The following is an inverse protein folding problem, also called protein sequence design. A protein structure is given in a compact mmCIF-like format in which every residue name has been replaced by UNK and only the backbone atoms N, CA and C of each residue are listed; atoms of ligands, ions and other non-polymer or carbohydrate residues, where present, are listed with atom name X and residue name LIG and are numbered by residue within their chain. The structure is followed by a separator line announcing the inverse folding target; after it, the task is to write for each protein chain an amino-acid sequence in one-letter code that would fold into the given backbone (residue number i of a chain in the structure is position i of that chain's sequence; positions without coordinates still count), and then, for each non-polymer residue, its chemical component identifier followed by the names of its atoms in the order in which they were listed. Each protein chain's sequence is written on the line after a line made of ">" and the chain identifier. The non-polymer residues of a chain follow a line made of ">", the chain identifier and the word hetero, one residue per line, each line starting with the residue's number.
data_IF_793203109988
#
_entry.id   IF_793203109988
#
_cell.length_a   1.000
_cell.length_b   1.000
_cell.length_c   1.000
_cell.angle_alpha   90.00
_cell.angle_beta   90.00
_cell.angle_gamma   90.00
#
_symmetry.space_group_name_H-M   'P 1'
#
loop_
_entity.id
_entity.type
_entity.pdbx_description
1 polymer ?
#
# COMPACT_ATOMS: atom_id res chain seq x y z
N UNK A 1 -44.82 33.59 -26.66
CA UNK A 1 -44.39 32.62 -26.04
C UNK A 1 -44.85 31.35 -27.11
N UNK A 2 -46.15 31.05 -28.05
CA UNK A 2 -46.70 29.72 -28.34
C UNK A 2 -45.43 29.77 -29.64
N UNK A 3 -44.85 29.87 -29.47
CA UNK A 3 -43.99 29.70 -30.36
C UNK A 3 -42.90 28.68 -30.33
N UNK A 4 -42.52 29.19 -28.79
CA UNK A 4 -40.98 28.41 -28.83
C UNK A 4 -41.43 27.33 -28.48
N UNK A 5 -43.08 26.57 -27.22
CA UNK A 5 -43.66 25.66 -26.85
C UNK A 5 -43.69 25.06 -28.75
N UNK A 6 -44.13 25.46 -29.23
CA UNK A 6 -44.12 24.58 -30.52
C UNK A 6 -42.51 23.72 -31.53
N UNK A 7 -41.86 24.73 -31.10
CA UNK A 7 -40.79 24.61 -31.55
C UNK A 7 -40.34 23.31 -30.39
N UNK A 8 -40.27 23.78 -29.40
CA UNK A 8 -39.80 22.39 -28.11
C UNK A 8 -40.94 21.27 -28.78
N UNK A 9 -41.77 21.29 -28.62
CA UNK A 9 -42.29 19.93 -28.82
C UNK A 9 -42.11 19.36 -29.91
N UNK A 10 -41.83 19.84 -31.09
CA UNK A 10 -41.22 19.33 -32.77
C UNK A 10 -40.22 18.72 -32.41
N UNK A 11 -39.48 19.38 -31.92
CA UNK A 11 -37.61 18.58 -31.14
C UNK A 11 -37.74 17.35 -30.47
N UNK A 12 -38.85 17.64 -29.24
CA UNK A 12 -38.63 16.64 -28.37
C UNK A 12 -39.41 15.32 -29.47
N UNK A 13 -40.32 15.95 -29.97
CA UNK A 13 -40.83 14.32 -31.34
C UNK A 13 -39.75 13.75 -32.00
N UNK A 14 -38.96 14.85 -32.47
CA UNK A 14 -37.79 14.13 -33.43
C UNK A 14 -36.60 13.54 -32.79
N UNK A 15 -36.81 13.98 -31.88
CA UNK A 15 -35.48 13.45 -30.52
C UNK A 15 -36.17 12.06 -30.17
N UNK A 16 -37.13 11.86 -29.86
CA UNK A 16 -37.88 10.75 -29.91
C UNK A 16 -38.21 9.56 -31.03
N UNK A 17 -38.24 10.11 -32.00
CA UNK A 17 -38.80 9.18 -33.26
C UNK A 17 -37.36 8.62 -34.03
N UNK A 18 -36.09 9.37 -34.01
CA UNK A 18 -34.98 9.11 -34.61
C UNK A 18 -33.99 8.31 -33.53
N UNK A 19 -33.86 6.94 -34.69
CA UNK A 19 -33.13 5.68 -33.38
C UNK A 19 -32.00 6.02 -33.64
N UNK A 20 -31.02 7.02 -34.23
CA UNK A 20 -29.92 7.39 -33.83
C UNK A 20 -30.03 8.26 -32.30
N UNK A 21 -30.51 8.79 -32.14
CA UNK A 21 -30.94 9.79 -30.94
C UNK A 21 -30.87 9.05 -29.92
N UNK A 22 -31.62 8.04 -29.52
CA UNK A 22 -31.76 6.68 -28.67
C UNK A 22 -30.46 5.85 -28.51
N UNK A 23 -29.97 5.80 -29.48
CA UNK A 23 -28.08 5.09 -29.52
C UNK A 23 -27.26 5.99 -28.46
N UNK A 24 -27.66 7.53 -29.12
CA UNK A 24 -26.63 8.93 -28.66
C UNK A 24 -27.40 8.73 -26.89
N UNK A 25 -28.19 9.08 -26.52
CA UNK A 25 -29.11 9.50 -25.42
C UNK A 25 -28.52 8.01 -24.49
N UNK A 26 -28.42 6.68 -24.86
CA UNK A 26 -28.37 5.38 -23.99
C UNK A 26 -26.76 5.46 -23.91
N UNK A 27 -26.06 6.24 -24.90
CA UNK A 27 -24.36 6.20 -24.57
C UNK A 27 -24.27 6.92 -23.32
N UNK A 28 -24.92 8.28 -23.34
CA UNK A 28 -24.63 9.46 -22.43
C UNK A 28 -24.87 8.98 -21.13
N UNK A 29 -26.09 8.38 -21.27
CA UNK A 29 -26.89 8.03 -19.79
C UNK A 29 -25.98 6.61 -19.11
N UNK A 30 -25.25 5.26 -19.67
CA UNK A 30 -24.91 4.65 -19.70
C UNK A 30 -22.85 4.49 -19.20
N UNK A 31 -22.65 5.93 -20.11
CA UNK A 31 -21.15 5.62 -20.37
C UNK A 31 -20.62 6.04 -18.79
N UNK A 32 -20.92 7.70 -18.79
CA UNK A 32 -20.23 8.11 -17.66
C UNK A 32 -20.05 7.47 -16.46
N UNK A 33 -21.92 6.79 -15.90
CA UNK A 33 -21.92 6.02 -14.62
C UNK A 33 -21.18 4.52 -14.50
N UNK A 34 -20.44 4.13 -15.99
CA UNK A 34 -19.90 2.60 -15.76
C UNK A 34 -18.41 2.77 -15.64
N UNK A 35 -18.34 4.44 -16.25
CA UNK A 35 -16.79 5.11 -16.19
C UNK A 35 -16.67 5.27 -14.91
N UNK A 36 -17.23 6.05 -14.05
CA UNK A 36 -17.16 5.94 -12.23
C UNK A 36 -17.66 5.07 -11.59
N UNK A 37 -17.84 3.79 -12.39
CA UNK A 37 -18.43 2.49 -11.43
C UNK A 37 -16.71 1.87 -11.47
N UNK A 38 -16.58 1.59 -12.46
CA UNK A 38 -15.15 1.00 -13.03
C UNK A 38 -13.87 1.53 -12.12
N UNK A 39 -13.89 2.53 -12.08
CA UNK A 39 -12.97 3.71 -11.56
C UNK A 39 -13.23 3.20 -10.20
N UNK A 40 -14.22 3.65 -9.20
CA UNK A 40 -14.63 2.93 -7.93
C UNK A 40 -14.14 1.88 -7.54
N UNK A 41 -14.65 1.26 -8.77
CA UNK A 41 -14.40 -0.73 -8.15
C UNK A 41 -13.18 -1.20 -8.18
N UNK A 42 -12.04 -0.13 -9.02
CA UNK A 42 -10.65 -0.43 -9.07
C UNK A 42 -9.94 0.05 -7.91
N UNK A 43 -10.53 1.08 -7.41
CA UNK A 43 -9.97 2.16 -6.36
C UNK A 43 -10.17 1.90 -5.19
N UNK A 44 -11.26 1.34 -4.80
CA UNK A 44 -12.26 0.37 -3.44
C UNK A 44 -11.44 0.38 -2.47
N UNK A 45 -11.00 -0.81 -2.53
CA UNK A 45 -9.63 -1.07 -1.69
C UNK A 45 -8.31 -1.51 -2.35
N UNK A 46 -7.37 0.21 -2.34
CA UNK A 46 -6.10 -0.06 -3.05
C UNK A 46 -5.36 -0.98 -1.80
N UNK A 47 -5.61 -1.13 -0.80
CA UNK A 47 -4.85 -1.48 0.24
C UNK A 47 -5.24 -3.69 0.31
N UNK A 48 -6.26 -4.02 -0.22
CA UNK A 48 -7.11 -5.12 0.00
C UNK A 48 -5.79 -5.98 -1.05
N UNK A 49 -5.53 -5.54 -1.66
CA UNK A 49 -4.18 -6.07 -3.18
C UNK A 49 -2.78 -6.19 -2.52
N UNK A 50 -2.56 -5.89 -1.46
CA UNK A 50 -0.98 -5.27 -1.24
C UNK A 50 -0.06 -6.16 -0.82
N UNK A 51 -0.53 -7.76 -0.62
CA UNK A 51 0.06 -8.86 -0.49
C UNK A 51 0.74 -9.24 -1.51
N UNK A 52 0.30 -8.86 -3.12
CA UNK A 52 1.86 -8.58 -3.87
C UNK A 52 2.92 -7.95 -3.87
N UNK A 53 3.19 -7.02 -2.92
CA UNK A 53 3.85 -5.62 -2.66
C UNK A 53 4.77 -6.40 -1.57
N UNK A 54 5.89 -7.16 -1.90
CA UNK A 54 6.88 -8.06 -1.75
C UNK A 54 7.58 -7.20 -1.22
N UNK A 55 7.88 -7.28 0.64
CA UNK A 55 8.80 -6.49 1.69
C UNK A 55 9.73 -7.36 1.94
N UNK A 56 11.05 -7.59 1.81
CA UNK A 56 12.16 -8.02 2.76
C UNK A 56 12.19 -7.67 4.12
N UNK A 57 12.17 -9.14 5.04
CA UNK A 57 12.58 -8.40 6.26
C UNK A 57 13.88 -9.41 6.72
N UNK A 58 14.86 -8.30 7.30
CA UNK A 58 16.15 -9.20 7.83
C UNK A 58 16.53 -9.15 9.31
N UNK A 59 16.12 -10.00 9.95
CA UNK A 59 15.97 -9.63 11.70
C UNK A 59 17.71 -10.56 12.16
N UNK A 60 18.08 -9.63 12.50
CA UNK A 60 19.80 -9.55 12.86
C UNK A 60 19.43 -9.74 14.54
N UNK A 61 18.53 -9.58 15.03
CA UNK A 61 18.80 -9.01 16.67
C UNK A 61 19.28 -10.00 17.31
N UNK A 62 19.88 -10.11 18.29
CA UNK A 62 20.15 -11.21 19.06
C UNK A 62 19.23 -11.18 20.61
N UNK A 63 18.67 -9.76 20.95
CA UNK A 63 17.69 -9.92 21.78
C UNK A 63 18.83 -9.47 23.30
N UNK A 64 18.24 -9.09 24.56
CA UNK A 64 19.19 -8.64 25.22
C UNK A 64 18.74 -9.31 26.14
N UNK A 65 19.52 -8.91 27.45
CA UNK A 65 19.12 -9.36 28.85
C UNK A 65 19.38 -8.71 29.74
N UNK A 66 18.22 -8.02 30.13
CA UNK A 66 18.52 -6.16 31.10
C UNK A 66 17.33 -6.99 32.31
N UNK A 67 18.58 -6.10 33.59
CA UNK A 67 17.88 -6.52 34.60
C UNK A 67 16.45 -5.95 34.90
N UNK A 68 16.16 -5.02 34.00
CA UNK A 68 14.78 -4.12 34.00
C UNK A 68 13.89 -5.32 33.57
N UNK A 69 14.51 -5.26 32.24
CA UNK A 69 12.89 -6.41 31.36
C UNK A 69 13.19 -7.84 31.26
N UNK A 70 14.32 -8.04 31.95
CA UNK A 70 14.62 -9.61 31.50
C UNK A 70 15.02 -10.18 30.35
N UNK A 71 14.82 -11.41 30.16
CA UNK A 71 15.67 -11.87 28.32
C UNK A 71 14.20 -11.40 27.38
N UNK A 72 14.66 -10.59 27.07
CA UNK A 72 13.48 -10.11 25.57
C UNK A 72 14.37 -9.65 24.30
N UNK A 73 13.68 -10.62 23.40
CA UNK A 73 13.83 -10.46 22.11
C UNK A 73 13.06 -10.02 21.01
N UNK A 74 13.01 -8.55 21.28
CA UNK A 74 11.79 -7.57 20.49
C UNK A 74 11.91 -7.76 18.82
N UNK A 75 13.13 -8.09 18.11
CA UNK A 75 12.98 -7.99 16.77
C UNK A 75 12.63 -9.11 16.56
N UNK A 76 12.64 -10.58 17.27
CA UNK A 76 11.86 -11.57 17.25
C UNK A 76 10.14 -11.97 16.97
N UNK A 77 10.02 -10.74 18.55
CA UNK A 77 8.33 -10.69 18.59
C UNK A 77 7.95 -9.70 17.33
N UNK A 78 8.84 -8.62 16.69
CA UNK A 78 7.97 -7.56 15.29
C UNK A 78 8.18 -8.87 13.76
N UNK A 79 8.97 -9.97 13.99
CA UNK A 79 8.53 -10.69 13.14
C UNK A 79 8.15 -11.69 13.24
N UNK A 80 7.68 -12.64 14.53
CA UNK A 80 6.17 -13.07 14.65
C UNK A 80 5.36 -11.92 14.10
N UNK A 81 5.01 -10.90 14.76
CA UNK A 81 3.79 -9.92 14.14
C UNK A 81 3.39 -9.56 13.11
N UNK A 82 4.96 -9.72 11.87
CA UNK A 82 4.70 -9.74 10.52
C UNK A 82 3.90 -10.93 9.81
N UNK A 83 4.65 -11.74 10.50
CA UNK A 83 4.25 -13.10 9.65
C UNK A 83 2.84 -13.43 10.07
N UNK A 84 1.97 -12.50 10.86
CA UNK A 84 0.71 -12.52 10.87
C UNK A 84 -0.14 -11.59 10.51
N UNK A 85 0.86 -10.29 10.04
CA UNK A 85 0.18 -9.33 9.44
C UNK A 85 -0.09 -10.02 7.75
N UNK A 86 -1.04 -9.70 6.64
CA UNK A 86 -1.86 -9.89 5.80
C UNK A 86 -1.66 -8.74 4.58
N UNK A 87 -1.64 -7.85 5.44
CA UNK A 87 -1.56 -6.45 4.99
C UNK A 87 -0.01 -6.30 3.22
N UNK A 88 1.23 -6.65 3.43
CA UNK A 88 1.92 -6.80 2.45
C UNK A 88 2.70 -8.10 2.53
N UNK A 89 3.18 -8.66 1.22
CA UNK A 89 3.72 -9.94 0.65
C UNK A 89 5.20 -10.08 1.62
N UNK A 90 5.28 -10.21 3.11
CA UNK A 90 6.30 -10.35 3.91
C UNK A 90 7.26 -11.63 3.52
N UNK A 91 8.48 -10.96 2.70
CA UNK A 91 9.56 -12.39 2.50
C UNK A 91 10.71 -12.16 3.68
N UNK A 92 11.00 -13.52 4.59
CA UNK A 92 11.57 -13.74 5.98
C UNK A 92 13.32 -14.06 5.13
N UNK A 93 14.37 -13.35 5.08
CA UNK A 93 15.51 -13.46 4.65
C UNK A 93 16.75 -12.84 4.97
N UNK A 94 17.93 -13.25 5.24
CA UNK A 94 19.48 -12.42 5.48
C UNK A 94 19.25 -11.50 5.12
N UNK A 95 20.07 -10.36 5.75
CA UNK A 95 20.41 -8.92 5.32
C UNK A 95 21.14 -9.09 3.85
N UNK A 96 22.21 -9.92 3.11
CA UNK A 96 22.01 -9.93 1.93
C UNK A 96 21.57 -10.71 0.91
N UNK A 97 20.44 -11.30 1.40
CA UNK A 97 19.42 -11.55 0.41
C UNK A 97 18.56 -10.63 0.23
N UNK A 98 18.50 -9.76 0.82
CA UNK A 98 17.06 -8.84 1.61
C UNK A 98 17.51 -7.61 0.44
N UNK A 99 18.87 -7.20 0.70
CA UNK A 99 19.29 -6.19 0.08
C UNK A 99 19.08 -6.58 -2.11
N UNK A 100 20.09 -7.70 -2.29
CA UNK A 100 20.00 -8.41 -3.61
C UNK A 100 18.81 -8.16 -3.76
N UNK A 101 17.26 -8.73 -3.28
CA UNK A 101 16.14 -8.99 -3.58
C UNK A 101 15.75 -7.45 -3.97
N UNK A 102 15.93 -6.08 -2.98
CA UNK A 102 15.52 -4.65 -3.65
C UNK A 102 16.47 -3.98 -4.69
N UNK A 103 17.34 -4.79 -4.85
CA UNK A 103 18.34 -4.36 -5.98
C UNK A 103 17.78 -5.33 -7.85
N UNK A 104 17.49 -6.21 -7.34
CA UNK A 104 17.33 -6.62 -8.55
C UNK A 104 15.43 -6.44 -9.01
N UNK A 105 14.68 -6.01 -7.82
CA UNK A 105 13.24 -5.37 -8.19
C UNK A 105 12.47 -6.73 -7.82
N UNK A 106 12.83 -7.94 -6.81
CA UNK A 106 12.25 -9.14 -6.52
C UNK A 106 11.45 -8.18 -5.26
N UNK A 107 11.78 -7.53 -4.59
CA UNK A 107 11.65 -6.72 -3.42
C UNK A 107 11.18 -5.25 -3.56
N UNK A 108 10.07 -4.62 -3.40
CA UNK A 108 9.55 -3.67 -3.57
C UNK A 108 10.68 -2.34 -2.58
N UNK A 109 11.30 -2.96 -1.21
CA UNK A 109 11.64 -2.51 0.07
C UNK A 109 12.58 -3.73 0.87
N UNK A 110 13.30 -3.35 1.81
CA UNK A 110 13.66 -4.17 2.65
C UNK A 110 13.77 -3.21 4.03
N UNK A 111 13.19 -4.33 4.98
CA UNK A 111 13.60 -3.72 6.52
C UNK A 111 14.24 -4.68 7.12
N UNK A 112 15.60 -3.82 7.72
CA UNK A 112 16.80 -4.64 8.33
C UNK A 112 16.46 -4.24 10.44
N UNK A 113 16.82 -5.41 10.65
CA UNK A 113 16.29 -5.16 12.24
C UNK A 113 17.85 -5.37 12.57
N UNK A 114 18.48 -4.32 13.27
CA UNK A 114 20.26 -4.49 13.47
C UNK A 114 20.43 -5.56 14.77
N UNK A 115 21.47 -6.13 15.16
CA UNK A 115 21.72 -6.82 16.03
C UNK A 115 21.74 -6.46 17.14
N UNK A 116 21.40 -5.47 17.50
CA UNK A 116 21.88 -4.23 18.65
C UNK A 116 20.14 -3.47 19.28
N UNK A 117 19.33 -4.07 18.10
CA UNK A 117 17.80 -3.91 18.57
C UNK A 117 17.71 -3.59 20.05
N UNK A 118 17.07 -4.80 20.09
CA UNK A 118 16.69 -5.17 21.84
C UNK A 118 17.61 -4.36 22.70
N UNK A 119 18.64 -4.26 23.08
CA UNK A 119 19.74 -3.66 23.40
C UNK A 119 19.76 -2.11 23.61
N UNK A 120 19.37 -1.68 22.46
CA UNK A 120 19.17 0.29 22.56
C UNK A 120 18.04 0.74 22.95
N UNK A 121 16.57 -0.77 22.42
CA UNK A 121 15.79 -0.22 23.05
C UNK A 121 15.04 -0.35 24.81
N UNK A 122 16.38 -1.35 24.96
CA UNK A 122 15.97 -1.66 26.51
C UNK A 122 16.75 -0.32 27.44
N UNK A 123 17.78 0.03 26.12
CA UNK A 123 18.63 0.86 27.04
C UNK A 123 17.65 2.63 26.90
N UNK A 124 17.30 3.03 26.21
CA UNK A 124 16.31 4.16 25.74
C UNK A 124 15.43 4.32 27.50
N UNK A 125 14.97 3.26 28.24
CA UNK A 125 14.54 3.30 29.39
C UNK A 125 15.43 4.15 30.02
N UNK A 126 16.60 3.28 30.35
CA UNK A 126 17.53 3.88 31.86
C UNK A 126 18.38 4.86 31.06
N UNK A 127 19.06 5.52 29.85
CA UNK A 127 19.60 6.40 29.23
C UNK A 127 18.98 6.74 27.30
N UNK A 128 18.78 7.51 27.57
CA UNK A 128 17.97 8.10 26.25
C UNK A 128 19.28 8.84 25.31
N UNK A 129 20.36 8.16 25.35
CA UNK A 129 21.56 8.93 24.40
C UNK A 129 21.61 7.65 23.18
N UNK A 130 20.96 6.97 23.60
CA UNK A 130 20.72 5.46 22.16
C UNK A 130 19.12 5.83 21.93
N UNK A 131 19.01 5.64 20.07
CA UNK A 131 17.97 5.54 20.13
C UNK A 131 18.12 4.18 19.13
N UNK A 132 16.90 3.30 19.32
CA UNK A 132 16.99 2.56 18.30
C UNK A 132 16.13 2.53 16.69
N UNK A 133 17.55 1.86 16.03
CA UNK A 133 16.78 2.40 14.51
C UNK A 133 16.78 1.10 13.49
N UNK A 134 15.60 1.53 13.04
CA UNK A 134 15.60 0.39 11.74
C UNK A 134 15.92 0.74 10.69
N UNK A 135 16.59 0.31 9.72
CA UNK A 135 17.10 0.79 8.14
C UNK A 135 16.46 -0.21 7.33
N UNK A 136 15.67 1.36 6.67
CA UNK A 136 14.54 1.07 5.38
C UNK A 136 15.66 0.90 4.34
N UNK A 137 15.18 0.26 3.37
CA UNK A 137 15.71 0.25 1.42
C UNK A 137 14.44 0.04 1.15
N UNK A 138 14.63 0.92 -0.47
CA UNK A 138 13.47 1.42 -0.73
C UNK A 138 14.33 1.19 -2.40
N UNK A 139 13.23 0.49 -3.10
CA UNK A 139 13.67 0.47 -4.67
C UNK A 139 12.98 1.18 -5.43
N UNK A 140 13.59 2.91 -5.18
CA UNK A 140 12.73 4.12 -5.96
C UNK A 140 12.73 3.82 -7.66
N UNK A 141 13.08 2.60 -8.04
CA UNK A 141 13.54 2.61 -9.37
C UNK A 141 12.35 1.78 -9.93
N UNK A 142 11.93 0.74 -9.10
CA UNK A 142 10.53 -0.26 -9.73
C UNK A 142 9.83 0.52 -9.34
N UNK A 143 8.99 1.49 -8.86
CA UNK A 143 7.68 1.92 -9.33
C UNK A 143 7.90 3.30 -8.00
N UNK A 144 6.88 4.64 -8.60
CA UNK A 144 6.92 5.78 -7.54
C UNK A 144 5.88 5.76 -6.78
N UNK A 145 5.07 4.99 -6.99
CA UNK A 145 3.97 4.40 -5.43
C UNK A 145 4.74 3.70 -4.94
N UNK A 146 5.47 2.23 -4.70
CA UNK A 146 5.65 1.65 -3.98
C UNK A 146 6.32 2.46 -2.75
N UNK A 147 7.15 3.45 -2.63
CA UNK A 147 7.48 3.97 -1.40
C UNK A 147 6.55 4.20 -0.65
N UNK A 148 5.76 4.83 -1.35
CA UNK A 148 4.00 5.40 -0.13
C UNK A 148 3.56 4.18 0.25
N UNK A 149 3.29 3.05 0.01
CA UNK A 149 2.85 1.94 0.13
C UNK A 149 3.24 1.10 1.14
N UNK A 150 5.05 1.19 1.48
CA UNK A 150 5.93 0.60 1.80
C UNK A 150 6.32 0.93 3.37
N UNK A 151 5.93 2.31 2.92
CA UNK A 151 6.39 3.41 4.15
C UNK A 151 5.20 3.58 5.46
N UNK A 152 3.57 3.07 4.79
CA UNK A 152 2.55 3.09 5.63
C UNK A 152 2.25 1.23 6.30
N UNK A 153 2.80 0.34 5.74
CA UNK A 153 3.11 -0.66 6.04
C UNK A 153 4.35 -1.05 7.28
N UNK A 154 5.08 0.04 7.29
CA UNK A 154 6.45 -0.17 8.53
C UNK A 154 5.97 0.98 9.53
N UNK A 155 5.05 1.58 9.72
CA UNK A 155 4.61 2.70 10.69
C UNK A 155 3.33 1.65 11.42
#
# INVERSE_FOLDING_TARGET
>A
MHNVLQILRRDFKRLVTVPAAWVIMIGLILIPPLYAWFNIYGFWNPYGNTDSIKVAVANMDKGTDNALLGKVNLGGQIEGTLKSNDQLGWEFMGKANAMEAVESGDCYAAIVIPSDFSEDLANVVTNSKHRPTLEYYVNEKASPISPKITDQGAT
#
